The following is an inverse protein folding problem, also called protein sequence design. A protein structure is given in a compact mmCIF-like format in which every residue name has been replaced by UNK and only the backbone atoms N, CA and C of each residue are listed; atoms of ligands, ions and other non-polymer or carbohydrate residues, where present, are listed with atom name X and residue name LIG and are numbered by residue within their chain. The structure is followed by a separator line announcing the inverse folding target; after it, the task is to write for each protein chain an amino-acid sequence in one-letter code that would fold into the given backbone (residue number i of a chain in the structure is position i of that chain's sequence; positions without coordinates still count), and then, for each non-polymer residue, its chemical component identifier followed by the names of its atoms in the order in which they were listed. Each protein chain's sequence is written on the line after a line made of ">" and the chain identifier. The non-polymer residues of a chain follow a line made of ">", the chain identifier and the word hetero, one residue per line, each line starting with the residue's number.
data_IF_610111232838
#
_entry.id   IF_610111232838
#
_cell.length_a   1.000
_cell.length_b   1.000
_cell.length_c   1.000
_cell.angle_alpha   90.00
_cell.angle_beta   90.00
_cell.angle_gamma   90.00
#
_symmetry.space_group_name_H-M   'P 1'
#
loop_
_entity.id
_entity.type
_entity.pdbx_description
1 polymer ?
#
# COMPACT_ATOMS: atom_id res chain seq x y z
N UNK A 1 32.47 11.16 -19.65
CA UNK A 1 30.72 10.94 -18.88
C UNK A 1 29.94 10.55 -19.10
N UNK A 2 29.62 12.07 -20.18
CA UNK A 2 27.89 12.51 -20.76
C UNK A 2 27.43 11.23 -21.66
N UNK A 3 28.39 10.82 -22.14
CA UNK A 3 27.44 10.08 -23.54
C UNK A 3 26.77 8.66 -22.50
N UNK A 4 27.27 8.12 -21.46
CA UNK A 4 26.76 7.15 -20.91
C UNK A 4 25.57 7.21 -20.67
N UNK A 5 25.25 8.38 -19.61
CA UNK A 5 23.70 8.89 -18.94
C UNK A 5 22.52 9.04 -19.84
N UNK A 6 22.89 9.36 -21.08
CA UNK A 6 22.12 9.42 -22.35
C UNK A 6 21.81 8.72 -22.70
N UNK A 7 22.61 7.25 -22.76
CA UNK A 7 21.94 5.99 -23.53
C UNK A 7 20.99 5.51 -22.14
N UNK A 8 21.10 5.31 -20.88
CA UNK A 8 20.19 5.14 -19.86
C UNK A 8 18.96 5.92 -20.19
N UNK A 9 19.27 7.24 -20.52
CA UNK A 9 17.67 8.06 -20.44
C UNK A 9 16.73 7.60 -21.89
N UNK A 10 17.48 7.39 -22.81
CA UNK A 10 17.05 7.23 -24.24
C UNK A 10 16.17 5.97 -24.03
N UNK A 11 16.55 4.88 -23.28
CA UNK A 11 16.17 3.48 -23.08
C UNK A 11 14.37 3.32 -22.71
N UNK A 12 14.02 4.49 -21.38
CA UNK A 12 13.11 4.60 -20.59
C UNK A 12 11.79 5.28 -21.77
N UNK A 13 12.44 5.84 -23.13
CA UNK A 13 11.24 6.28 -24.08
C UNK A 13 10.35 4.96 -25.04
N UNK A 14 10.45 3.74 -24.66
CA UNK A 14 9.76 2.76 -25.76
C UNK A 14 9.62 1.29 -24.04
N UNK A 15 10.10 1.54 -23.09
CA UNK A 15 9.51 0.51 -22.30
C UNK A 15 7.76 0.38 -21.95
N UNK A 16 7.56 -0.94 -23.02
CA UNK A 16 6.29 -1.45 -22.14
C UNK A 16 6.01 -1.47 -20.89
N UNK A 17 4.69 -1.04 -20.10
CA UNK A 17 4.27 -1.56 -19.26
C UNK A 17 4.20 -2.88 -18.82
N UNK A 18 4.92 -3.30 -17.73
CA UNK A 18 5.30 -4.89 -17.53
C UNK A 18 4.21 -5.33 -16.87
N UNK A 19 3.25 -6.27 -16.39
CA UNK A 19 2.75 -7.13 -15.47
C UNK A 19 3.06 -7.86 -14.83
N UNK A 20 3.34 -7.43 -13.26
CA UNK A 20 4.01 -8.53 -12.42
C UNK A 20 2.53 -8.80 -11.91
N UNK A 21 2.41 -10.38 -12.19
CA UNK A 21 1.12 -11.57 -11.13
C UNK A 21 1.72 -11.94 -9.88
N UNK A 22 0.39 -12.37 -8.70
CA UNK A 22 0.81 -13.01 -7.89
C UNK A 22 1.84 -13.88 -7.76
N UNK A 23 1.90 -14.69 -8.30
CA UNK A 23 2.87 -16.06 -8.02
C UNK A 23 4.51 -15.31 -8.74
N UNK A 24 4.58 -13.96 -9.11
CA UNK A 24 5.74 -13.34 -9.69
C UNK A 24 6.21 -12.24 -8.15
N UNK A 25 5.21 -11.85 -7.69
CA UNK A 25 5.54 -11.09 -6.20
C UNK A 25 5.94 -11.61 -5.20
N UNK A 26 5.50 -13.30 -5.13
CA UNK A 26 5.75 -14.18 -4.29
C UNK A 26 6.79 -14.63 -4.39
N UNK A 27 7.32 -14.75 -5.56
CA UNK A 27 9.21 -15.42 -5.84
C UNK A 27 9.69 -14.19 -5.42
N UNK A 28 9.31 -13.24 -5.92
CA UNK A 28 10.26 -11.79 -5.80
C UNK A 28 10.56 -11.54 -4.08
N UNK A 29 9.90 -11.53 -3.42
CA UNK A 29 9.89 -11.70 -2.17
C UNK A 29 10.16 -12.75 -1.01
N UNK A 30 11.10 -12.43 0.16
CA UNK A 30 10.84 -12.74 1.35
C UNK A 30 10.81 -11.91 2.45
N UNK A 31 10.19 -12.09 3.69
CA UNK A 31 9.86 -11.49 4.66
C UNK A 31 11.44 -10.83 5.15
N UNK A 32 12.59 -11.55 5.38
CA UNK A 32 13.58 -10.66 6.05
C UNK A 32 14.21 -9.49 4.50
N UNK A 33 14.47 -10.54 3.52
CA UNK A 33 14.73 -8.58 2.54
C UNK A 33 13.30 -7.99 2.07
N UNK A 34 12.21 -8.04 2.46
CA UNK A 34 11.22 -6.59 2.83
C UNK A 34 11.44 -6.13 3.88
N UNK A 35 11.35 -6.52 5.17
CA UNK A 35 11.47 -5.96 6.09
C UNK A 35 13.49 -4.86 6.28
N UNK A 36 14.19 -5.49 5.91
CA UNK A 36 15.08 -5.06 5.60
C UNK A 36 14.97 -3.86 4.98
N UNK A 37 14.49 -3.81 3.25
CA UNK A 37 14.36 -2.82 2.53
C UNK A 37 13.36 -1.47 2.63
N UNK A 38 12.31 -1.96 3.63
CA UNK A 38 10.98 -1.11 4.52
C UNK A 38 11.95 -0.26 5.20
N UNK A 39 13.09 -0.65 6.11
CA UNK A 39 13.27 0.07 6.68
C UNK A 39 14.57 0.81 6.08
N UNK A 40 15.37 0.75 5.52
CA UNK A 40 16.48 1.45 4.88
C UNK A 40 15.62 2.48 4.17
N UNK A 41 14.48 2.58 3.39
CA UNK A 41 13.89 3.32 2.77
C UNK A 41 12.79 4.64 3.15
N UNK A 42 12.22 3.64 4.52
CA UNK A 42 10.84 4.48 5.00
C UNK A 42 11.63 5.59 6.01
N UNK A 43 13.47 5.39 6.17
CA UNK A 43 13.79 6.41 6.74
C UNK A 43 13.68 7.72 6.42
N UNK A 44 13.51 8.24 5.25
CA UNK A 44 13.70 9.61 4.88
C UNK A 44 12.05 9.87 4.20
N UNK A 45 12.38 11.67 4.80
CA UNK A 45 10.97 12.14 4.71
C UNK A 45 10.76 12.38 3.33
N UNK A 46 11.25 12.03 2.43
CA UNK A 46 10.96 12.60 0.92
C UNK A 46 9.78 12.08 0.25
N UNK A 47 9.24 11.15 0.68
CA UNK A 47 7.62 10.39 0.19
C UNK A 47 6.46 11.28 0.87
N UNK A 48 5.80 11.94 -0.22
CA UNK A 48 4.34 12.35 -0.27
C UNK A 48 3.76 11.12 -0.57
N UNK A 49 2.33 11.01 0.71
CA UNK A 49 1.80 10.20 0.88
C UNK A 49 -0.10 11.25 1.07
N UNK A 50 -0.58 11.53 0.43
CA UNK A 50 -1.78 12.15 1.12
C UNK A 50 -3.04 11.06 1.59
N UNK A 51 -4.11 11.44 2.01
CA UNK A 51 -4.74 10.50 2.78
C UNK A 51 -5.38 9.95 1.85
N UNK A 52 -5.32 8.55 2.19
CA UNK A 52 -6.46 7.82 1.30
C UNK A 52 -7.67 7.85 1.10
N UNK A 53 -8.24 8.27 -0.15
CA UNK A 53 -9.51 8.41 -0.48
C UNK A 53 -10.39 7.01 -0.84
N UNK A 54 -11.61 7.59 -0.16
CA UNK A 54 -12.44 6.44 -0.23
C UNK A 54 -14.30 6.72 -0.48
N UNK A 55 -13.94 5.82 -1.84
CA UNK A 55 -15.44 6.49 -2.36
C UNK A 55 -16.28 5.10 -2.50
N UNK A 56 -17.76 5.81 -2.32
CA UNK A 56 -18.70 5.07 -1.73
C UNK A 56 -19.39 4.60 -3.89
N UNK A 57 -19.24 3.35 -4.13
CA UNK A 57 -20.06 2.49 -5.14
C UNK A 57 -20.94 2.08 -4.65
N UNK A 58 -22.20 2.84 -5.16
CA UNK A 58 -23.93 2.31 -4.87
C UNK A 58 -23.61 1.36 -6.02
N UNK A 59 -24.27 0.12 -6.06
CA UNK A 59 -24.74 -1.14 -6.46
C UNK A 59 -25.84 -0.70 -7.46
N UNK A 60 -25.70 -0.76 -8.99
CA UNK A 60 -27.20 -0.23 -9.33
C UNK A 60 -28.06 -1.81 -9.60
N UNK A 61 -27.60 -3.08 -8.81
CA UNK A 61 -27.97 -4.17 -9.52
C UNK A 61 -28.94 -5.00 -7.85
N UNK A 62 -28.78 -4.49 -7.32
CA UNK A 62 -29.44 -4.86 -5.79
C UNK A 62 -28.91 -3.60 -5.05
N UNK A 63 -30.46 -3.06 -4.88
CA UNK A 63 -30.65 -1.54 -3.83
C UNK A 63 -30.64 -2.02 -2.02
N UNK A 64 -30.36 -3.32 -2.27
CA UNK A 64 -30.49 -4.15 -0.87
C UNK A 64 -29.23 -4.89 -0.15
N UNK A 65 -27.92 -4.63 -1.18
CA UNK A 65 -27.01 -4.85 -1.00
C UNK A 65 -25.91 -3.87 -0.23
N UNK A 66 -24.88 -3.88 0.71
CA UNK A 66 -24.16 -3.06 1.12
C UNK A 66 -23.60 -2.12 -0.19
N UNK A 67 -23.18 -0.77 -0.26
CA UNK A 67 -22.94 -0.40 -1.03
C UNK A 67 -20.98 -0.74 -1.01
N UNK A 68 -20.40 -1.11 -2.27
CA UNK A 68 -19.28 -1.32 -2.99
C UNK A 68 -18.17 -0.04 -2.54
N UNK A 69 -17.07 -0.06 -1.76
CA UNK A 69 -16.01 0.54 -1.64
C UNK A 69 -14.90 0.88 -2.82
N UNK A 70 -14.40 2.04 -3.23
CA UNK A 70 -12.91 2.28 -4.16
C UNK A 70 -12.10 3.04 -2.98
N UNK A 71 -11.10 2.57 -2.86
CA UNK A 71 -9.92 3.11 -1.96
C UNK A 71 -8.66 3.33 -3.17
N UNK A 72 -8.78 4.77 -3.46
CA UNK A 72 -7.35 5.38 -3.98
C UNK A 72 -5.99 5.99 -2.99
N UNK A 73 -5.21 5.30 -3.17
CA UNK A 73 -4.21 5.39 -2.39
C UNK A 73 -2.75 5.72 -3.36
N UNK A 74 -2.75 7.08 -3.55
CA UNK A 74 -1.33 7.37 -3.98
C UNK A 74 -0.13 7.68 -3.23
N UNK A 75 1.10 7.59 -3.82
CA UNK A 75 1.97 8.08 -3.12
C UNK A 75 3.19 8.41 -4.45
N UNK A 76 4.00 9.28 -3.67
CA UNK A 76 4.96 9.46 -5.04
C UNK A 76 6.35 10.27 -3.98
N UNK A 77 7.76 10.43 -4.59
CA UNK A 77 8.92 11.15 -3.39
C UNK A 77 9.13 11.80 -5.07
N UNK A 78 10.32 12.69 -4.25
CA UNK A 78 10.98 13.88 -4.88
C UNK A 78 12.25 13.24 -4.97
N UNK A 79 12.54 12.46 -4.49
CA UNK A 79 13.75 11.82 -4.28
C UNK A 79 14.73 11.07 -5.26
N UNK A 80 15.98 11.02 -5.65
CA UNK A 80 16.17 10.63 -6.80
C UNK A 80 16.53 9.34 -6.45
N UNK A 81 16.95 8.27 -5.23
CA UNK A 81 16.99 6.96 -4.34
C UNK A 81 15.16 6.23 -5.19
N UNK A 82 14.35 7.05 -5.21
CA UNK A 82 12.79 6.64 -5.32
C UNK A 82 12.34 6.94 -6.02
N UNK A 83 12.88 7.18 -7.05
CA UNK A 83 12.38 7.67 -8.85
C UNK A 83 10.69 7.25 -9.10
N UNK A 84 9.97 7.19 -8.31
CA UNK A 84 8.21 6.56 -8.74
C UNK A 84 7.10 7.16 -8.19
N UNK A 85 6.27 7.45 -8.81
CA UNK A 85 4.87 7.57 -8.43
C UNK A 85 4.13 5.91 -8.42
N UNK A 86 3.25 5.61 -7.36
CA UNK A 86 2.60 4.76 -7.11
C UNK A 86 1.44 4.76 -6.65
N UNK A 87 0.16 4.07 -7.38
CA UNK A 87 -1.24 3.94 -7.03
C UNK A 87 -1.51 3.15 -6.81
N UNK A 88 -2.10 2.58 -5.27
CA UNK A 88 -3.25 1.36 -5.27
C UNK A 88 -4.55 1.80 -5.33
N UNK A 89 -5.14 0.72 -6.11
CA UNK A 89 -6.55 1.12 -6.04
C UNK A 89 -7.19 -0.55 -5.33
N UNK A 90 -7.98 -0.13 -4.51
CA UNK A 90 -8.52 -1.00 -3.89
C UNK A 90 -10.29 -1.03 -3.83
N UNK A 91 -10.98 -2.68 -4.50
CA UNK A 91 -12.13 -2.43 -4.55
C UNK A 91 -12.56 -3.37 -3.21
N UNK A 92 -13.50 -2.89 -2.63
CA UNK A 92 -14.55 -4.05 -1.37
C UNK A 92 -15.40 -4.26 -1.32
N UNK A 93 -16.14 -5.17 -2.55
CA UNK A 93 -17.27 -5.68 -2.35
C UNK A 93 -18.16 -6.73 -1.21
N UNK A 94 -18.41 -6.12 -0.58
CA UNK A 94 -18.52 -7.12 1.01
C UNK A 94 -19.67 -8.51 0.14
N UNK A 95 -20.60 -8.08 -0.60
CA UNK A 95 -21.54 -9.46 -1.51
C UNK A 95 -20.72 -10.47 -2.33
N UNK A 96 -19.64 -9.83 -2.52
CA UNK A 96 -18.96 -11.34 -3.30
C UNK A 96 -18.69 -12.21 -2.73
N UNK A 97 -18.53 -12.32 -1.30
CA UNK A 97 -18.45 -13.53 -0.43
C UNK A 97 -19.31 -13.96 -0.52
N UNK A 98 -20.76 -14.00 -1.06
CA UNK A 98 -21.70 -15.10 -1.09
C UNK A 98 -22.00 -15.37 -2.37
N UNK A 99 -20.82 -14.66 -3.61
CA UNK A 99 -20.91 -15.04 -4.83
C UNK A 99 -19.83 -16.33 -4.85
N UNK A 100 -18.94 -16.20 -3.92
CA UNK A 100 -17.57 -17.28 -3.78
C UNK A 100 -16.33 -16.35 -4.24
N UNK A 101 -16.82 -14.82 -4.67
CA UNK A 101 -15.37 -14.24 -5.28
C UNK A 101 -15.07 -13.13 -3.70
N UNK A 102 -13.56 -13.05 -4.15
CA UNK A 102 -12.96 -12.28 -3.07
C UNK A 102 -14.04 -10.99 -2.37
N UNK A 103 -13.81 -10.72 -1.52
CA UNK A 103 -14.82 -9.61 -1.01
C UNK A 103 -13.61 -7.93 -0.77
N UNK A 104 -12.29 -8.43 -1.00
CA UNK A 104 -11.48 -7.14 -1.56
C UNK A 104 -10.42 -7.63 -2.57
N UNK A 105 -10.47 -6.83 -3.72
CA UNK A 105 -9.10 -6.75 -4.98
C UNK A 105 -8.74 -5.60 -4.61
N UNK A 106 -7.01 -5.60 -4.91
CA UNK A 106 -6.12 -4.80 -5.38
C UNK A 106 -5.36 -4.61 -6.44
N UNK A 107 -4.93 -3.16 -7.08
CA UNK A 107 -4.47 -3.45 -8.20
C UNK A 107 -3.42 -2.33 -7.93
N UNK A 108 -2.11 -2.04 -8.29
CA UNK A 108 -1.18 -0.89 -8.14
C UNK A 108 -0.18 -1.00 -9.58
N UNK A 109 -0.56 0.38 -9.37
CA UNK A 109 0.47 0.98 -10.82
C UNK A 109 1.50 1.57 -10.43
N UNK A 110 2.80 1.13 -10.77
CA UNK A 110 4.11 1.98 -10.75
C UNK A 110 4.35 2.80 -11.94
N UNK A 111 4.62 4.38 -11.82
CA UNK A 111 4.98 5.07 -12.38
C UNK A 111 6.11 5.60 -12.52
N UNK A 112 7.10 5.89 -13.95
CA UNK A 112 8.53 6.56 -13.48
C UNK A 112 8.01 8.16 -12.96
N UNK A 113 8.36 8.84 -12.02
CA UNK A 113 7.99 10.80 -11.23
C UNK A 113 8.47 11.48 -12.11
N UNK A 114 9.66 11.35 -13.33
CA UNK A 114 10.36 11.78 -14.10
C UNK A 114 9.13 12.28 -15.32
N UNK A 115 8.61 11.21 -15.77
CA UNK A 115 7.72 11.16 -17.20
C UNK A 115 6.89 11.15 -17.10
N UNK A 116 6.08 10.52 -15.47
CA UNK A 116 4.66 9.97 -15.96
C UNK A 116 4.30 8.84 -16.42
N UNK A 117 5.44 8.05 -17.25
CA UNK A 117 5.18 7.01 -17.51
C UNK A 117 4.75 5.47 -17.07
N UNK A 118 4.15 4.76 -17.65
CA UNK A 118 3.36 3.68 -16.57
C UNK A 118 4.87 2.54 -16.67
N UNK A 119 5.28 1.69 -15.89
CA UNK A 119 6.53 0.78 -15.79
C UNK A 119 5.92 -0.38 -15.11
N UNK A 120 4.79 -0.14 -14.63
CA UNK A 120 4.65 -1.31 -14.18
C UNK A 120 3.07 -1.95 -13.81
N UNK A 121 2.28 -2.63 -13.54
CA UNK A 121 1.26 -3.22 -12.94
C UNK A 121 1.62 -4.63 -12.39
N UNK A 122 1.17 -4.70 -10.74
CA UNK A 122 1.19 -5.27 -10.08
C UNK A 122 -0.26 -5.99 -9.33
N UNK A 123 0.03 -6.85 -9.18
CA UNK A 123 -0.66 -7.50 -7.73
C UNK A 123 -0.95 -6.93 -6.41
N UNK A 124 -1.95 -5.90 -6.07
CA UNK A 124 -2.13 -5.15 -5.41
C UNK A 124 -2.24 -5.75 -3.69
N UNK A 125 -3.09 -7.10 -4.19
CA UNK A 125 -3.66 -7.97 -3.40
C UNK A 125 -2.51 -8.68 -2.45
N UNK A 126 -1.47 -9.10 -3.32
CA UNK A 126 -0.24 -9.62 -2.77
C UNK A 126 0.56 -8.62 -2.01
N UNK A 127 0.89 -7.34 -3.04
CA UNK A 127 1.53 -6.31 -2.05
C UNK A 127 1.14 -6.31 -0.55
N UNK A 128 -0.34 -5.66 -0.61
CA UNK A 128 -1.23 -5.87 0.52
C UNK A 128 -0.94 -7.10 1.40
N UNK A 129 -0.46 -8.24 1.14
CA UNK A 129 -0.65 -9.55 1.90
C UNK A 129 1.28 -8.95 2.54
N UNK A 130 2.16 -9.25 1.78
CA UNK A 130 3.21 -8.79 2.40
C UNK A 130 3.81 -7.90 3.08
N UNK A 131 3.26 -6.54 2.52
CA UNK A 131 3.50 -5.29 3.84
C UNK A 131 2.60 -5.54 4.84
N UNK A 132 1.59 -5.93 4.60
CA UNK A 132 0.55 -6.57 6.03
C UNK A 132 1.69 -7.88 6.79
N UNK A 133 2.34 -8.71 6.36
CA UNK A 133 2.88 -9.52 7.05
C UNK A 133 3.80 -8.45 7.97
N UNK A 134 4.76 -8.41 6.76
CA UNK A 134 6.27 -7.13 7.45
C UNK A 134 6.38 -6.45 8.19
N UNK A 135 4.39 -5.60 8.01
CA UNK A 135 4.65 -4.63 9.02
C UNK A 135 4.11 -5.21 10.30
N UNK A 136 2.82 -5.72 10.04
CA UNK A 136 2.94 -6.65 11.31
C UNK A 136 3.90 -7.49 12.03
N UNK A 137 4.87 -8.27 11.64
CA UNK A 137 5.83 -8.81 12.35
C UNK A 137 6.69 -7.03 12.62
N UNK A 138 6.31 -6.52 12.02
CA UNK A 138 7.23 -5.21 12.89
C UNK A 138 6.31 -4.05 14.04
N UNK A 139 4.64 -4.66 13.59
CA UNK A 139 3.97 -3.85 14.18
C UNK A 139 2.53 -4.55 14.31
N UNK A 140 1.84 -5.78 14.67
CA UNK A 140 0.64 -6.13 14.17
C UNK A 140 -0.49 -5.50 13.81
N UNK A 141 -1.01 -6.07 12.67
CA UNK A 141 -2.54 -5.62 11.75
C UNK A 141 -3.61 -6.14 11.38
N UNK A 142 -3.71 -7.32 11.44
CA UNK A 142 -5.25 -7.94 11.62
C UNK A 142 -6.44 -7.60 12.34
N UNK A 143 -6.25 -7.24 13.93
CA UNK A 143 -7.22 -7.36 14.90
C UNK A 143 -8.18 -6.60 15.09
N UNK A 144 -7.98 -5.28 14.42
CA UNK A 144 -9.29 -4.36 14.65
C UNK A 144 -10.51 -4.78 14.24
N UNK A 145 -10.66 -4.89 12.56
CA UNK A 145 -11.70 -5.68 11.70
C UNK A 145 -11.78 -6.45 12.27
N UNK A 146 -11.83 -7.35 12.79
CA UNK A 146 -12.24 -8.72 13.35
C UNK A 146 -12.98 -8.29 15.06
N UNK A 147 -12.00 -7.32 15.74
CA UNK A 147 -12.79 -6.69 16.70
C UNK A 147 -13.69 -6.11 16.91
N UNK A 148 -13.83 -4.90 15.70
CA UNK A 148 -15.46 -5.05 15.55
C UNK A 148 -16.40 -5.57 15.00
N UNK A 149 -16.23 -6.43 13.78
CA UNK A 149 -17.13 -7.35 13.15
C UNK A 149 -17.14 -8.48 14.51
N UNK A 150 -16.67 -8.69 15.65
CA UNK A 150 -17.22 -9.50 16.54
C UNK A 150 -18.07 -8.21 18.25
N UNK A 151 -17.80 -7.30 17.68
CA UNK A 151 -18.63 -6.16 18.90
C UNK A 151 -17.81 -5.98 19.83
N UNK A 152 -16.30 -6.59 19.94
CA UNK A 152 -15.57 -5.83 20.88
C UNK A 152 -15.06 -4.46 20.70
N UNK A 153 -15.28 -3.87 19.98
CA UNK A 153 -14.63 -2.32 19.85
C UNK A 153 -15.83 -2.04 19.29
N UNK A 154 -16.04 -0.38 19.30
CA UNK A 154 -17.17 0.27 18.62
C UNK A 154 -16.14 1.50 17.53
N UNK A 155 -16.70 1.74 16.40
CA UNK A 155 -15.99 3.39 15.78
C UNK A 155 -15.47 4.29 16.84
N UNK A 156 -16.95 4.31 17.63
CA UNK A 156 -16.44 5.50 18.21
C UNK A 156 -15.50 5.18 19.59
N UNK A 157 -14.67 4.05 19.65
CA UNK A 157 -13.88 3.84 20.75
C UNK A 157 -12.26 4.41 19.50
N UNK A 158 -12.12 4.84 18.81
CA UNK A 158 -11.05 5.11 18.27
C UNK A 158 -11.09 6.73 18.35
N UNK A 159 -10.02 7.48 19.30
CA UNK A 159 -10.07 8.53 19.62
C UNK A 159 -8.92 9.64 19.33
N UNK A 160 -8.46 9.13 17.86
CA UNK A 160 -7.39 9.88 16.63
C UNK A 160 -6.91 8.62 16.61
N UNK A 161 -5.54 9.45 15.51
CA UNK A 161 -4.65 9.42 15.16
C UNK A 161 -3.21 9.41 16.32
N UNK A 162 -1.85 8.54 15.93
CA UNK A 162 -0.77 8.86 16.45
C UNK A 162 0.00 10.27 16.44
N UNK A 163 -0.19 10.99 15.32
CA UNK A 163 -0.02 12.13 15.17
C UNK A 163 -0.83 13.23 15.65
N UNK A 164 -1.50 13.03 16.11
CA UNK A 164 -2.65 14.14 16.56
C UNK A 164 -2.44 13.81 18.28
N UNK A 165 -1.86 12.62 18.79
CA UNK A 165 -1.92 12.00 20.31
C UNK A 165 -0.36 12.88 20.33
N UNK A 166 0.76 12.84 19.12
CA UNK A 166 2.21 13.10 19.94
C UNK A 166 2.31 14.61 19.84
N UNK A 167 1.35 15.30 18.56
CA UNK A 167 1.02 16.79 18.77
C UNK A 167 0.40 17.39 20.03
N UNK A 168 -0.09 16.62 20.86
CA UNK A 168 -0.93 16.95 21.72
C UNK A 168 -2.49 17.51 21.28
N UNK A 169 -2.98 17.36 20.27
CA UNK A 169 -4.18 17.53 19.31
C UNK A 169 -5.57 16.92 20.03
N UNK A 170 -5.16 15.69 20.40
CA UNK A 170 -5.84 14.68 21.19
C UNK A 170 -5.29 13.97 22.44
N UNK A 171 -6.10 14.01 23.40
CA UNK A 171 -5.66 13.33 24.57
C UNK A 171 -5.50 11.82 24.53
N UNK A 172 -4.29 11.42 25.45
CA UNK A 172 -3.84 9.70 25.40
C UNK A 172 -5.01 9.75 26.85
N UNK A 173 -4.03 8.26 27.27
CA UNK A 173 -4.72 7.88 28.71
C UNK A 173 -4.84 8.81 29.37
N UNK A 174 -6.05 8.97 29.95
CA UNK A 174 -6.40 9.54 31.00
C UNK A 174 -6.55 8.93 32.25
N UNK A 175 -6.34 7.45 32.52
CA UNK A 175 -7.08 6.83 33.75
C UNK A 175 -6.14 5.35 33.46
N UNK A 176 -5.38 4.87 35.01
CA UNK A 176 -4.83 3.92 34.97
C UNK A 176 -5.16 2.38 34.55
N UNK A 177 -6.82 2.29 34.56
CA UNK A 177 -7.37 1.04 34.08
C UNK A 177 -7.65 1.05 32.13
N UNK A 178 -7.46 2.17 31.44
CA UNK A 178 -7.52 1.94 30.51
C UNK A 178 -6.17 1.75 29.95
N UNK A 179 -6.66 0.80 28.43
CA UNK A 179 -5.53 0.12 27.38
C UNK A 179 -5.77 1.28 26.24
N UNK A 180 -4.26 1.79 25.53
CA UNK A 180 -4.45 2.59 24.58
C UNK A 180 -3.50 1.62 23.55
N UNK A 181 -4.46 1.04 22.41
CA UNK A 181 -3.76 0.01 21.53
C UNK A 181 -3.78 1.69 19.92
N UNK A 182 -2.41 1.46 19.99
CA UNK A 182 -1.93 2.09 18.14
C UNK A 182 -2.12 1.34 17.26
N UNK A 183 -2.77 1.62 16.36
CA UNK A 183 -3.08 0.66 14.99
C UNK A 183 -2.09 1.32 13.65
N UNK A 184 -1.45 0.88 13.24
CA UNK A 184 -1.05 1.67 12.22
C UNK A 184 -2.27 1.26 10.74
N UNK A 185 -2.91 2.03 10.31
CA UNK A 185 -3.88 2.12 8.93
C UNK A 185 -2.70 1.69 7.58
N UNK A 186 -2.67 0.90 6.75
CA UNK A 186 -1.84 0.66 5.45
C UNK A 186 -1.56 2.07 5.60
N UNK A 187 -0.17 2.13 5.27
CA UNK A 187 0.35 3.67 4.34
C UNK A 187 0.64 3.30 3.07
N UNK A 188 -0.15 4.03 2.02
CA UNK A 188 1.15 3.84 0.47
C UNK A 188 2.09 4.16 0.09
N UNK A 189 2.57 4.83 1.24
CA UNK A 189 4.52 5.02 1.35
C UNK A 189 4.94 3.48 1.52
N UNK A 190 4.34 2.51 2.38
CA UNK A 190 4.57 1.04 2.30
C UNK A 190 4.86 0.47 1.19
N UNK A 191 3.50 0.28 0.12
CA UNK A 191 2.82 -0.04 -1.22
C UNK A 191 4.27 0.56 -2.20
N UNK A 192 4.55 1.92 -1.77
CA UNK A 192 5.48 2.39 -3.09
C UNK A 192 6.68 1.87 -2.93
N UNK A 193 6.85 1.72 -1.76
CA UNK A 193 8.83 1.28 -1.67
C UNK A 193 8.77 -0.41 -1.52
N UNK A 194 7.41 -0.93 -1.35
CA UNK A 194 7.54 -2.64 -1.77
C UNK A 194 7.58 -2.32 -3.60
N UNK A 195 6.81 -1.80 -4.39
CA UNK A 195 6.32 -1.76 -4.96
C UNK A 195 7.69 -1.30 -5.98
N UNK A 196 8.78 -0.69 -5.50
CA UNK A 196 9.78 -0.24 -6.25
C UNK A 196 10.57 -1.31 -6.05
N UNK A 197 10.53 -2.31 -5.30
CA UNK A 197 11.66 -3.60 -4.75
C UNK A 197 11.54 -4.41 -6.23
N UNK A 198 10.21 -4.43 -5.88
CA UNK A 198 9.17 -5.76 -7.14
C UNK A 198 9.99 -5.41 -7.96
N UNK A 199 9.66 -4.28 -8.70
CA UNK A 199 9.78 -3.74 -9.97
C UNK A 199 11.47 -3.54 -10.37
N UNK A 200 12.60 -2.98 -9.73
CA UNK A 200 13.61 -3.23 -9.70
C UNK A 200 14.57 -4.53 -9.65
N UNK A 201 13.66 -5.63 -8.61
CA UNK A 201 14.23 -7.15 -8.77
C UNK A 201 13.64 -8.05 -9.77
N UNK A 202 12.47 -7.36 -10.18
CA UNK A 202 12.22 -8.46 -11.94
C UNK A 202 13.35 -7.60 -13.11
N UNK A 203 13.45 -6.54 -13.25
CA UNK A 203 14.50 -6.20 -14.18
C UNK A 203 15.84 -6.75 -14.11
N UNK A 204 15.99 -6.98 -12.78
CA UNK A 204 17.19 -7.90 -12.45
C UNK A 204 17.53 -9.04 -13.39
N UNK A 205 16.02 -9.70 -12.55
CA UNK A 205 16.25 -11.18 -13.27
C UNK A 205 15.76 -11.66 -14.37
N UNK A 206 15.31 -10.47 -15.22
CA UNK A 206 15.42 -10.63 -16.45
C UNK A 206 16.37 -9.99 -17.87
N UNK A 207 17.27 -10.08 -16.94
CA UNK A 207 18.71 -9.45 -17.68
C UNK A 207 19.68 -10.76 -17.98
N UNK A 208 19.23 -11.93 -18.21
CA UNK A 208 19.99 -13.00 -17.99
C UNK A 208 19.27 -14.23 -19.24
#
# INVERSE_FOLDING_TARGET
>A
MGHQQNQIQQQHHLQKCIIIDSDQVRTLLTESILIHHLQSSLSNDTIHCPQRQNLCINNNTNRNAPPGQLLVMPAWSQSPAIPYIGVKLVTAFPHNTHMGLPGINASYLLSDSFTGSPLAFVDGTEITHWRTSCISALKEAGELVGAFCRGLLRPEDVVGTLAELVRGSKGGRSRSEEVTVFKSVGSAVVDLVTAQFIYEKHLQGSSD
#
